data_IF_373255886630
#
_entry.id   IF_373255886630
#
_cell.length_a   1.000
_cell.length_b   1.000
_cell.length_c   1.000
_cell.angle_alpha   90.00
_cell.angle_beta   90.00
_cell.angle_gamma   90.00
#
_symmetry.space_group_name_H-M   'P 1'
#
loop_
_entity.id
_entity.type
_entity.pdbx_description
1 polymer ?
#
# COMPACT_ATOMS: atom_id res chain seq x y z
N UNK A 1 -9.98 6.71 -25.30
CA UNK A 1 -8.99 7.15 -24.46
C UNK A 1 -8.97 8.32 -23.77
N UNK A 2 -8.07 8.62 -23.01
CA UNK A 2 -8.26 9.66 -21.86
C UNK A 2 -7.53 11.02 -22.71
N UNK A 3 -8.61 11.77 -22.11
CA UNK A 3 -8.20 13.45 -22.86
C UNK A 3 -6.55 13.71 -22.44
N UNK A 4 -5.97 14.45 -23.09
CA UNK A 4 -4.67 15.22 -22.96
C UNK A 4 -4.52 16.03 -21.78
N UNK A 5 -3.67 16.18 -21.16
CA UNK A 5 -3.64 17.07 -19.87
C UNK A 5 -4.61 16.78 -18.59
N UNK A 6 -5.13 15.34 -18.54
CA UNK A 6 -5.71 14.88 -17.22
C UNK A 6 -4.59 14.55 -16.80
N UNK A 7 -4.35 15.33 -15.16
CA UNK A 7 -3.92 14.98 -14.09
C UNK A 7 -4.18 14.38 -12.97
N UNK A 8 -5.11 13.75 -12.99
CA UNK A 8 -5.87 13.59 -11.92
C UNK A 8 -7.29 12.44 -12.64
N UNK A 9 -7.30 10.56 -12.34
CA UNK A 9 -8.47 10.08 -12.84
C UNK A 9 -8.71 8.83 -11.67
N UNK A 10 -9.79 8.82 -11.61
CA UNK A 10 -11.24 8.09 -10.96
C UNK A 10 -11.26 7.03 -11.52
N UNK A 11 -10.91 5.98 -11.24
CA UNK A 11 -11.42 4.44 -11.68
C UNK A 11 -12.28 4.16 -10.45
N UNK A 12 -13.98 3.84 -10.64
CA UNK A 12 -14.73 3.40 -10.43
C UNK A 12 -15.81 2.42 -10.73
N UNK A 13 -16.07 1.46 -9.57
CA UNK A 13 -16.75 -0.17 -10.71
C UNK A 13 -16.18 -0.87 -12.03
N UNK A 14 -14.65 -0.92 -12.01
CA UNK A 14 -14.36 -1.45 -13.43
C UNK A 14 -14.07 -2.50 -12.87
N UNK A 15 -14.79 -3.91 -13.59
CA UNK A 15 -14.59 -5.08 -13.03
C UNK A 15 -13.75 -6.00 -14.21
N UNK A 16 -13.47 -5.46 -15.30
CA UNK A 16 -13.06 -5.77 -16.49
C UNK A 16 -11.59 -6.65 -16.55
N UNK A 17 -11.06 -5.64 -16.16
CA UNK A 17 -9.23 -5.88 -15.83
C UNK A 17 -8.54 -6.41 -14.85
N UNK A 18 -7.98 -7.19 -14.97
CA UNK A 18 -7.18 -7.61 -13.45
C UNK A 18 -5.96 -6.94 -12.90
N UNK A 19 -5.37 -6.24 -13.71
CA UNK A 19 -4.23 -4.94 -13.67
C UNK A 19 -4.37 -3.92 -13.91
N UNK A 20 -4.42 -2.36 -13.43
CA UNK A 20 -4.70 -1.32 -14.00
C UNK A 20 -3.75 -0.86 -14.91
N UNK A 21 -2.51 -1.28 -15.27
CA UNK A 21 -1.44 -0.65 -16.52
C UNK A 21 -1.78 -1.14 -17.36
N UNK A 22 -2.64 -2.54 -17.69
CA UNK A 22 -3.17 -3.59 -18.84
C UNK A 22 -4.37 -2.49 -19.43
N UNK A 23 -5.03 -1.39 -18.71
CA UNK A 23 -6.26 -1.09 -19.58
C UNK A 23 -5.33 -0.02 -20.75
N UNK A 24 -6.12 -0.38 -21.82
CA UNK A 24 -5.52 0.36 -23.05
C UNK A 24 -5.51 2.16 -22.83
N UNK A 25 -6.42 2.23 -22.28
CA UNK A 25 -6.73 4.17 -22.40
C UNK A 25 -5.62 4.69 -21.53
N UNK A 26 -5.41 4.00 -20.67
CA UNK A 26 -4.18 4.31 -19.18
C UNK A 26 -2.48 4.52 -19.91
N UNK A 27 -2.44 3.66 -20.93
CA UNK A 27 -1.10 3.61 -21.61
C UNK A 27 -0.82 4.83 -22.34
N UNK A 28 -1.87 5.73 -22.57
CA UNK A 28 -1.65 7.06 -23.60
C UNK A 28 -1.65 8.43 -22.71
N UNK A 29 -2.32 7.74 -20.85
CA UNK A 29 -1.95 8.80 -20.37
C UNK A 29 -0.73 9.21 -19.47
N UNK A 30 -0.22 10.32 -20.46
CA UNK A 30 1.02 10.83 -20.21
C UNK A 30 1.46 12.33 -19.23
N UNK A 31 -0.06 12.77 -19.07
CA UNK A 31 0.15 13.72 -17.83
C UNK A 31 -0.56 13.18 -16.59
N UNK A 32 -0.90 11.60 -16.35
CA UNK A 32 -1.65 11.16 -14.95
C UNK A 32 -0.35 12.15 -14.19
N UNK A 33 -0.56 12.19 -13.03
CA UNK A 33 0.07 12.55 -11.44
C UNK A 33 -0.82 11.82 -10.56
N UNK A 34 -2.16 11.95 -10.69
CA UNK A 34 -3.15 11.33 -9.22
C UNK A 34 -3.92 9.90 -10.04
N UNK A 35 -4.09 9.02 -9.19
CA UNK A 35 -5.14 7.57 -9.50
C UNK A 35 -5.42 6.98 -8.40
N UNK A 36 -6.86 7.15 -8.33
CA UNK A 36 -7.34 6.22 -7.50
C UNK A 36 -8.48 5.86 -8.15
N UNK A 37 -8.23 4.44 -7.43
CA UNK A 37 -8.98 3.43 -7.76
C UNK A 37 -10.17 2.79 -6.46
N UNK A 38 -11.47 2.98 -7.12
CA UNK A 38 -11.98 2.25 -6.08
C UNK A 38 -13.23 1.59 -6.38
N UNK A 39 -13.55 0.17 -5.85
CA UNK A 39 -14.96 -0.61 -5.82
C UNK A 39 -14.52 -1.17 -6.77
N UNK A 40 -13.08 -1.88 -8.00
CA UNK A 40 -13.15 -2.70 -8.81
C UNK A 40 -12.20 -3.98 -8.13
N UNK A 41 -13.96 -4.81 -7.97
CA UNK A 41 -13.82 -6.26 -7.48
C UNK A 41 -13.14 -6.65 -8.57
N UNK A 42 -12.78 -6.88 -9.88
CA UNK A 42 -11.85 -7.40 -10.46
C UNK A 42 -10.29 -7.28 -10.73
N UNK A 43 -9.77 -6.18 -10.05
CA UNK A 43 -8.78 -6.11 -9.97
C UNK A 43 -8.04 -6.51 -9.06
N UNK A 44 -6.75 -7.02 -9.28
CA UNK A 44 -5.54 -8.08 -8.56
C UNK A 44 -4.45 -7.85 -8.91
N UNK A 45 -4.27 -6.55 -9.74
CA UNK A 45 -2.65 -5.83 -9.61
C UNK A 45 -2.41 -4.14 -9.67
N UNK A 46 -1.28 -3.82 -9.58
CA UNK A 46 -1.84 -2.54 -10.31
C UNK A 46 -0.63 -2.87 -11.22
N UNK A 47 0.27 -3.26 -11.74
CA UNK A 47 1.26 -3.33 -12.52
C UNK A 47 1.29 -4.63 -13.19
N UNK A 48 1.01 -4.68 -14.32
CA UNK A 48 1.62 -5.84 -14.90
C UNK A 48 2.76 -6.70 -16.01
N UNK A 49 3.75 -7.51 -15.50
CA UNK A 49 4.56 -7.47 -16.16
C UNK A 49 5.03 -7.64 -17.67
N UNK A 50 3.64 -8.04 -18.24
CA UNK A 50 3.29 -8.13 -20.05
C UNK A 50 2.98 -6.20 -20.44
N UNK A 51 3.29 -5.22 -19.80
CA UNK A 51 3.29 -4.04 -20.04
C UNK A 51 4.63 -3.40 -19.99
N UNK A 52 5.34 -3.63 -19.43
CA UNK A 52 6.61 -3.13 -19.90
C UNK A 52 7.25 -3.22 -21.44
N UNK A 53 7.48 -1.93 -22.02
CA UNK A 53 7.72 -2.21 -22.97
C UNK A 53 9.79 -1.75 -22.91
N UNK A 54 10.17 -2.68 -23.99
CA UNK A 54 11.34 -2.28 -24.66
C UNK A 54 11.92 -1.42 -24.83
N UNK A 55 11.63 -0.21 -24.81
CA UNK A 55 11.88 0.98 -24.76
C UNK A 55 11.97 1.57 -23.51
N UNK A 56 11.73 0.74 -22.12
CA UNK A 56 11.76 0.86 -20.85
C UNK A 56 10.87 2.47 -20.45
N UNK A 57 9.66 2.46 -21.13
CA UNK A 57 8.31 3.31 -21.07
C UNK A 57 7.18 2.59 -19.99
N UNK A 58 7.03 3.21 -19.01
CA UNK A 58 5.92 2.14 -18.06
C UNK A 58 4.68 2.94 -17.56
N UNK A 59 3.38 2.32 -18.22
CA UNK A 59 2.37 2.74 -18.17
C UNK A 59 1.96 3.26 -16.66
N UNK A 60 1.45 4.29 -16.52
CA UNK A 60 1.36 5.31 -15.27
C UNK A 60 2.94 5.12 -14.39
N UNK A 61 3.90 5.39 -15.45
CA UNK A 61 5.19 6.06 -14.87
C UNK A 61 5.23 7.48 -14.19
N UNK A 62 4.57 8.26 -14.60
CA UNK A 62 4.37 9.02 -14.51
C UNK A 62 3.31 9.66 -13.19
N UNK A 63 2.76 9.46 -12.44
CA UNK A 63 1.76 8.75 -11.39
C UNK A 63 2.42 8.73 -10.28
N UNK A 64 2.18 10.40 -9.36
CA UNK A 64 2.78 10.45 -8.07
C UNK A 64 2.32 10.13 -7.12
N UNK A 65 0.62 9.48 -7.00
CA UNK A 65 -0.04 9.40 -5.89
C UNK A 65 -1.20 8.24 -6.37
N UNK A 66 -1.07 7.49 -6.19
CA UNK A 66 -1.77 5.82 -5.91
C UNK A 66 -2.77 6.04 -4.85
N UNK A 67 -3.97 5.55 -5.18
CA UNK A 67 -4.96 5.33 -3.60
C UNK A 67 -5.70 3.95 -4.12
N UNK A 68 -5.68 3.24 -3.19
CA UNK A 68 -6.29 1.82 -3.85
C UNK A 68 -7.18 1.91 -2.56
N UNK A 69 -8.87 1.68 -2.98
CA UNK A 69 -9.70 2.16 -1.82
C UNK A 69 -10.48 0.47 -2.25
N UNK A 70 -11.02 0.01 -1.41
CA UNK A 70 -12.17 -0.73 -1.44
C UNK A 70 -11.95 -1.69 -2.58
N UNK A 71 -10.80 -2.45 -2.97
CA UNK A 71 -10.55 -3.40 -3.90
C UNK A 71 -10.31 -4.98 -2.85
N UNK A 72 -11.42 -5.90 -3.52
CA UNK A 72 -11.47 -7.09 -2.96
C UNK A 72 -11.11 -8.45 -3.09
N UNK A 73 -10.45 -8.14 -4.72
CA UNK A 73 -9.45 -9.24 -4.82
C UNK A 73 -7.99 -8.36 -5.35
N UNK A 74 -7.63 -7.78 -5.02
CA UNK A 74 -6.02 -6.59 -4.78
C UNK A 74 -5.31 -7.59 -4.19
N UNK A 75 -3.91 -7.97 -4.48
CA UNK A 75 -3.26 -8.70 -4.07
C UNK A 75 -1.75 -8.16 -4.33
N UNK A 76 -1.07 -7.62 -5.04
CA UNK A 76 -0.03 -7.59 -5.26
C UNK A 76 0.36 -6.08 -6.47
N UNK A 77 1.05 -5.58 -5.95
CA UNK A 77 1.82 -3.90 -6.54
C UNK A 77 2.07 -4.11 -8.44
N UNK A 78 2.58 -5.86 -8.27
CA UNK A 78 3.18 -6.06 -9.81
C UNK A 78 2.65 -7.68 -9.74
N UNK A 79 2.08 -8.13 -10.71
CA UNK A 79 1.77 -9.33 -11.22
C UNK A 79 3.15 -10.14 -11.52
N UNK A 80 4.48 -9.95 -11.72
CA UNK A 80 5.21 -10.88 -12.13
C UNK A 80 7.06 -10.45 -11.63
N UNK A 81 7.83 -10.94 -12.39
CA UNK A 81 9.26 -10.72 -11.89
C UNK A 81 9.34 -9.37 -11.85
N UNK A 82 10.36 -8.61 -10.99
CA UNK A 82 10.63 -7.29 -10.86
C UNK A 82 10.99 -6.68 -11.86
N UNK A 83 10.39 -5.32 -11.82
CA UNK A 83 10.53 -4.53 -13.19
C UNK A 83 12.21 -4.55 -13.38
N UNK A 84 12.73 -4.30 -14.72
CA UNK A 84 14.16 -3.93 -14.76
C UNK A 84 14.88 -3.12 -14.06
N UNK A 85 15.98 -3.12 -14.23
CA UNK A 85 16.18 -2.26 -12.40
C UNK A 85 16.50 -0.63 -13.18
N UNK A 86 16.49 -0.53 -14.38
CA UNK A 86 16.38 0.58 -15.16
C UNK A 86 14.82 1.53 -14.72
N UNK A 87 13.98 1.02 -14.33
CA UNK A 87 12.55 1.16 -14.07
C UNK A 87 12.56 2.04 -12.61
N UNK A 88 11.55 3.19 -12.81
CA UNK A 88 11.24 3.82 -11.80
C UNK A 88 10.31 4.90 -11.76
N UNK A 89 9.56 4.66 -10.56
CA UNK A 89 8.24 5.15 -10.46
C UNK A 89 8.53 6.71 -10.31
N UNK A 90 7.06 7.41 -10.56
CA UNK A 90 7.79 8.84 -9.61
C UNK A 90 6.46 8.78 -8.38
N UNK A 91 5.96 7.82 -8.24
CA UNK A 91 4.98 7.35 -6.76
C UNK A 91 5.50 8.15 -5.99
N UNK A 92 5.31 9.38 -5.09
CA UNK A 92 5.44 9.95 -3.70
C UNK A 92 4.44 9.74 -2.49
N UNK A 93 3.04 9.09 -3.08
CA UNK A 93 2.61 8.80 -1.90
C UNK A 93 1.64 7.54 -2.72
N UNK A 94 1.20 6.74 -1.46
CA UNK A 94 1.12 5.22 -1.87
C UNK A 94 -0.15 4.63 -0.49
N UNK A 95 -1.82 5.14 -1.08
CA UNK A 95 -2.59 4.49 0.58
C UNK A 95 -3.22 3.27 -0.30
N UNK A 96 -3.20 2.68 0.78
CA UNK A 96 -4.42 1.23 0.48
C UNK A 96 -5.33 1.38 1.51
N UNK A 97 -6.52 1.06 1.20
CA UNK A 97 -7.27 1.01 2.21
C UNK A 97 -9.16 -0.16 1.78
N UNK A 98 -9.37 -0.87 2.90
CA UNK A 98 -9.99 -2.39 2.78
C UNK A 98 -9.51 -2.94 1.42
N UNK A 99 -8.66 -3.31 1.30
CA UNK A 99 -7.74 -3.60 0.09
C UNK A 99 -8.04 -5.47 0.89
N UNK A 100 -8.59 -6.25 0.97
CA UNK A 100 -8.70 -7.31 1.94
C UNK A 100 -8.02 -8.39 1.19
N UNK A 101 -7.81 -8.78 0.28
CA UNK A 101 -7.10 -9.95 -0.43
C UNK A 101 -5.11 -9.48 -0.07
N UNK A 102 -4.76 -8.63 -0.04
CA UNK A 102 -2.95 -7.87 -0.07
C UNK A 102 -3.20 -8.67 1.85
N UNK A 103 -1.71 -9.29 0.98
CA UNK A 103 -1.02 -9.94 2.39
C UNK A 103 0.13 -9.18 2.76
N UNK A 104 1.09 -8.62 1.51
CA UNK A 104 2.54 -8.10 2.00
C UNK A 104 2.13 -6.63 0.82
N UNK A 105 2.80 -5.70 1.35
CA UNK A 105 2.15 -4.35 0.54
C UNK A 105 3.67 -4.44 -0.54
N UNK A 106 5.26 -4.74 -0.02
CA UNK A 106 5.95 -4.62 -0.72
C UNK A 106 7.14 -5.68 -0.56
N UNK A 107 7.40 -6.55 -1.54
CA UNK A 107 8.83 -6.89 -1.60
C UNK A 107 10.00 -6.22 -1.66
N UNK A 108 10.70 -6.39 -0.54
CA UNK A 108 12.27 -5.20 -0.41
C UNK A 108 12.74 -5.21 -1.99
N UNK A 109 12.69 -5.58 -2.66
CA UNK A 109 13.44 -5.60 -4.26
C UNK A 109 12.57 -4.77 -5.16
N UNK A 110 11.71 -4.36 -4.64
CA UNK A 110 10.44 -3.40 -5.63
C UNK A 110 10.83 -1.99 -4.77
N UNK A 111 11.25 -1.77 -3.42
CA UNK A 111 11.47 -0.42 -3.24
C UNK A 111 12.36 0.42 -4.02
N UNK A 112 13.66 -0.24 -4.26
CA UNK A 112 14.59 0.28 -5.52
C UNK A 112 13.86 1.42 -6.56
N UNK A 113 12.83 0.63 -6.55
CA UNK A 113 11.72 1.42 -7.83
C UNK A 113 11.07 2.72 -7.44
N UNK A 114 10.81 3.05 -6.27
CA UNK A 114 10.35 3.42 -5.56
C UNK A 114 10.99 4.86 -5.30
N UNK A 115 11.80 5.18 -5.59
CA UNK A 115 13.10 6.27 -4.74
C UNK A 115 12.34 7.88 -4.72
N UNK A 116 11.40 8.22 -4.59
CA UNK A 116 10.78 9.35 -4.81
C UNK A 116 9.53 8.91 -3.45
N UNK A 117 9.15 7.83 -2.84
CA UNK A 117 8.26 7.57 -1.96
C UNK A 117 8.39 8.44 -0.97
N UNK A 118 7.29 9.15 -0.67
CA UNK A 118 6.92 10.68 0.84
C UNK A 118 6.28 9.79 1.93
N UNK A 119 4.80 9.40 1.19
CA UNK A 119 3.72 8.73 1.89
C UNK A 119 3.85 7.42 1.43
N UNK A 120 3.35 6.37 2.76
CA UNK A 120 2.68 5.30 3.13
C UNK A 120 1.83 5.19 4.05
N UNK A 121 0.40 4.73 3.36
CA UNK A 121 -0.43 4.27 4.34
C UNK A 121 -1.21 2.87 3.94
N UNK A 122 -1.88 2.27 5.30
CA UNK A 122 -2.58 1.20 4.86
C UNK A 122 -3.04 1.12 6.04
N UNK A 123 -4.78 1.37 5.69
CA UNK A 123 -5.63 1.32 6.56
C UNK A 123 -6.66 0.29 5.98
N UNK A 124 -6.84 -0.20 7.28
CA UNK A 124 -8.28 -1.32 7.18
C UNK A 124 -8.36 -2.84 6.09
N UNK A 125 -6.45 -2.87 6.85
CA UNK A 125 -6.79 -4.19 5.46
C UNK A 125 -6.60 -4.94 5.98
N UNK A 126 -7.76 -6.16 6.02
CA UNK A 126 -7.69 -7.03 7.50
C UNK A 126 -6.75 -8.55 7.36
N UNK A 127 -6.46 -8.64 6.36
CA UNK A 127 -4.70 -10.21 5.52
C UNK A 127 -3.57 -9.39 5.46
N UNK A 128 -3.65 -8.15 5.73
CA UNK A 128 -2.14 -7.47 5.70
C UNK A 128 -1.53 -8.15 6.58
N UNK A 129 -0.37 -9.12 6.66
CA UNK A 129 0.49 -9.74 7.62
C UNK A 129 1.81 -9.26 7.53
N UNK A 130 2.39 -8.42 6.41
CA UNK A 130 3.80 -7.61 6.28
C UNK A 130 3.78 -6.36 6.01
N UNK A 131 3.91 -5.47 5.77
CA UNK A 131 4.20 -4.17 5.09
C UNK A 131 5.68 -4.40 3.85
N UNK A 132 6.86 -4.69 4.75
CA UNK A 132 7.86 -5.36 4.03
C UNK A 132 8.37 -6.59 3.93
N UNK A 133 8.59 -7.28 2.79
CA UNK A 133 8.97 -8.89 2.95
C UNK A 133 9.95 -8.90 1.61
N UNK A 134 10.76 -9.78 2.68
CA UNK A 134 12.01 -10.58 1.70
C UNK A 134 11.39 -11.62 0.62
N UNK A 135 11.42 -11.66 -0.26
CA UNK A 135 10.90 -12.84 -1.06
C UNK A 135 12.37 -13.46 -1.80
N UNK A 136 12.24 -14.82 -1.15
CA UNK A 136 13.76 -15.90 -1.33
C UNK A 136 13.38 -16.04 -3.15
N UNK A 137 12.19 -15.97 -3.82
CA UNK A 137 12.21 -16.23 -5.11
C UNK A 137 12.59 -14.96 -6.57
N UNK A 138 12.47 -13.95 -5.62
CA UNK A 138 12.87 -12.66 -6.23
C UNK A 138 14.67 -12.83 -5.98
N UNK A 139 15.76 -13.09 -4.56
CA UNK A 139 16.59 -13.00 -4.68
C UNK A 139 18.02 -13.82 -5.46
N UNK A 140 17.89 -14.42 -6.67
CA UNK A 140 18.23 -15.15 -7.65
C UNK A 140 18.86 -14.11 -8.49
N UNK A 141 18.61 -12.84 -8.80
CA UNK A 141 19.42 -11.74 -9.14
C UNK A 141 20.21 -11.00 -8.59
N UNK A 142 21.81 -12.10 -8.25
CA UNK A 142 22.77 -11.10 -8.95
C UNK A 142 23.56 -10.16 -7.97
N UNK A 143 22.65 -10.33 -6.91
CA UNK A 143 23.15 -9.23 -5.66
C UNK A 143 23.95 -9.98 -4.35
N UNK A 144 24.64 -10.75 -4.69
CA UNK A 144 25.65 -11.01 -3.16
C UNK A 144 25.83 -8.86 -2.57
N UNK A 145 25.23 -8.52 -1.97
CA UNK A 145 25.06 -7.58 -1.53
C UNK A 145 25.16 -8.11 -0.07
N UNK A 146 26.46 -7.86 0.59
CA UNK A 146 26.38 -8.20 2.13
C UNK A 146 25.62 -7.95 2.94
N UNK A 147 25.55 -9.20 4.12
CA UNK A 147 24.50 -8.94 5.25
C UNK A 147 24.70 -7.37 6.09
N UNK A 148 23.83 -6.98 5.26
CA UNK A 148 23.28 -6.14 6.28
C UNK A 148 21.61 -5.45 5.89
N UNK A 149 20.76 -6.66 6.62
CA UNK A 149 19.38 -6.87 6.79
C UNK A 149 18.77 -5.36 7.12
N UNK A 150 19.26 -4.22 6.28
CA UNK A 150 18.76 -2.78 6.05
C UNK A 150 18.47 -2.24 4.48
N UNK A 151 17.05 -1.73 4.74
CA UNK A 151 16.74 -1.04 3.07
C UNK A 151 16.60 0.26 3.83
N UNK A 152 16.91 1.13 2.79
CA UNK A 152 16.60 3.00 2.82
C UNK A 152 15.27 2.92 2.24
N UNK A 153 14.81 3.92 2.55
CA UNK A 153 13.73 4.79 2.18
C UNK A 153 14.08 6.09 2.55
N UNK A 154 14.83 6.79 1.23
CA UNK A 154 15.47 8.22 2.47
C UNK A 154 14.49 9.68 1.83
N UNK A 155 13.50 9.43 1.29
CA UNK A 155 12.45 10.48 1.00
C UNK A 155 10.87 9.91 2.52
N UNK A 156 11.10 8.87 2.35
CA UNK A 156 9.67 9.09 3.51
C UNK A 156 9.49 9.98 4.73
N UNK A 157 8.24 10.47 4.41
CA UNK A 157 7.95 11.40 5.36
C UNK A 157 6.98 11.06 6.49
N UNK A 158 6.02 10.03 5.97
CA UNK A 158 4.75 9.95 7.00
C UNK A 158 4.99 8.17 6.40
N UNK A 159 4.41 7.35 7.49
CA UNK A 159 4.26 5.75 7.50
C UNK A 159 3.06 5.86 8.84
N UNK A 160 1.81 5.49 8.10
CA UNK A 160 1.00 5.51 8.69
C UNK A 160 0.06 3.56 8.57
N UNK A 161 -0.37 3.32 9.83
CA UNK A 161 -0.66 1.61 9.58
C UNK A 161 -1.86 1.88 10.78
N UNK A 162 -3.16 1.75 9.85
CA UNK A 162 -4.37 1.81 10.71
C UNK A 162 -5.15 0.40 10.72
N UNK A 163 -5.65 0.09 11.62
CA UNK A 163 -6.94 -1.09 12.05
C UNK A 163 -6.33 -2.43 10.80
N UNK A 164 -4.67 -2.75 11.45
CA UNK A 164 -4.43 -3.94 10.12
C UNK A 164 -4.27 -5.35 11.40
N UNK A 165 -5.32 -6.14 11.89
CA UNK A 165 -5.57 -7.18 12.95
C UNK A 165 -4.29 -8.12 12.63
N UNK A 166 -3.80 -8.21 11.35
CA UNK A 166 -3.08 -9.58 10.80
C UNK A 166 -1.78 -9.22 11.18
N UNK A 167 -1.18 -7.85 11.28
CA UNK A 167 0.06 -7.24 10.39
C UNK A 167 0.91 -7.60 11.64
N UNK A 168 1.90 -8.70 11.18
CA UNK A 168 2.99 -9.60 12.29
C UNK A 168 4.37 -8.23 11.86
N UNK A 169 4.88 -8.10 11.02
CA UNK A 169 5.92 -6.83 10.59
C UNK A 169 5.57 -5.66 9.79
N UNK A 170 6.47 -4.50 10.13
CA UNK A 170 6.73 -3.88 9.40
C UNK A 170 7.77 -4.01 8.49
N UNK A 171 9.04 -4.65 8.63
CA UNK A 171 10.15 -5.49 8.12
C UNK A 171 10.65 -6.08 9.24
N UNK A 172 11.39 -6.81 8.47
CA UNK A 172 12.07 -7.62 9.68
C UNK A 172 13.69 -7.30 9.81
N UNK A 173 13.79 -6.47 9.19
CA UNK A 173 15.27 -5.81 9.60
C UNK A 173 15.25 -4.59 9.85
N UNK A 174 15.81 -3.32 9.60
CA UNK A 174 16.09 -2.33 9.85
C UNK A 174 16.23 -0.91 8.75
N UNK A 175 15.05 -0.08 9.00
CA UNK A 175 14.67 0.63 7.57
C UNK A 175 15.61 2.78 7.88
N UNK A 176 16.16 2.10 7.10
CA UNK A 176 16.60 4.02 7.28
C UNK A 176 16.19 5.25 6.26
N UNK A 177 15.25 5.37 7.08
CA UNK A 177 14.66 6.62 6.72
C UNK A 177 14.81 8.04 7.12
N UNK A 178 15.71 8.67 6.77
CA UNK A 178 16.75 9.97 7.59
C UNK A 178 15.20 11.25 7.25
N UNK A 179 14.54 11.10 6.14
CA UNK A 179 13.09 11.85 6.30
C UNK A 179 12.21 11.53 6.98
N UNK A 180 11.70 10.42 8.05
CA UNK A 180 10.70 10.41 8.72
C UNK A 180 10.07 11.26 9.49
N UNK A 181 8.94 11.27 9.35
CA UNK A 181 8.92 13.06 10.19
C UNK A 181 7.59 12.30 11.26
N UNK A 182 6.62 11.48 10.89
CA UNK A 182 5.69 11.00 11.17
C UNK A 182 5.39 9.12 11.30
N UNK A 183 5.22 8.06 12.08
CA UNK A 183 5.00 6.94 12.15
C UNK A 183 3.70 6.74 13.23
N UNK A 184 2.56 6.28 12.58
CA UNK A 184 1.25 5.82 13.23
C UNK A 184 1.05 4.48 12.67
N UNK A 185 0.68 3.94 14.04
CA UNK A 185 0.46 2.35 13.67
C UNK A 185 -0.55 2.60 15.40
N UNK A 186 -1.73 2.49 14.91
CA UNK A 186 -3.25 2.56 14.99
C UNK A 186 -3.81 0.91 14.92
N UNK A 187 -4.31 0.55 15.97
CA UNK A 187 -5.46 -1.36 15.80
C UNK A 187 -4.46 -2.48 15.18
N UNK A 188 -3.16 -2.11 15.46
CA UNK A 188 -2.43 -3.37 14.87
C UNK A 188 -1.45 -4.16 16.26
N UNK A 189 -2.56 -5.03 16.70
CA UNK A 189 -2.11 -5.90 17.75
C UNK A 189 -1.16 -6.71 17.62
N UNK A 190 -0.94 -7.35 16.94
CA UNK A 190 0.47 -8.45 16.49
C UNK A 190 2.21 -7.83 16.16
N UNK A 191 1.84 -6.60 15.85
CA UNK A 191 3.20 -5.88 15.44
C UNK A 191 4.14 -5.68 16.59
N UNK A 192 5.26 -6.22 17.44
CA UNK A 192 5.52 -5.99 18.19
C UNK A 192 7.32 -5.20 18.01
N UNK A 193 7.56 -4.84 16.60
CA UNK A 193 8.77 -4.43 16.65
C UNK A 193 8.91 -2.78 16.10
N UNK A 194 9.39 -1.74 16.13
CA UNK A 194 9.38 -0.87 14.93
C UNK A 194 10.68 -0.51 13.92
N UNK A 195 10.79 -1.05 13.08
CA UNK A 195 12.09 -1.00 12.33
C UNK A 195 13.19 -0.15 11.86
N UNK A 196 13.49 0.77 13.18
CA UNK A 196 13.78 2.33 12.50
C UNK A 196 15.05 2.54 13.07
N UNK A 197 16.09 2.45 12.10
CA UNK A 197 17.28 2.77 12.33
C UNK A 197 17.19 4.29 13.29
N UNK A 198 18.12 4.13 14.38
CA UNK A 198 18.88 5.40 15.05
C UNK A 198 19.66 6.16 14.49
N UNK A 199 19.78 7.27 14.26
CA UNK A 199 20.95 8.14 13.77
C UNK A 199 22.18 8.31 14.91
N UNK A 200 23.04 7.85 14.30
CA UNK A 200 24.76 7.75 14.52
C UNK A 200 25.43 8.97 14.89
N UNK A 201 25.70 9.97 15.49
CA UNK A 201 26.39 11.24 15.73
C UNK A 201 27.78 10.55 16.83
N UNK A 202 28.60 10.11 16.16
CA UNK A 202 29.97 9.91 16.61
C UNK A 202 29.44 8.53 17.49
N UNK A 203 29.72 8.39 18.87
CA UNK A 203 29.60 7.41 19.43
C UNK A 203 28.09 7.49 20.07
N UNK A 204 27.41 8.70 19.32
CA UNK A 204 26.00 8.66 20.63
C UNK A 204 24.83 8.48 19.70
N UNK A 205 23.97 7.94 20.00
CA UNK A 205 23.06 7.01 19.10
C UNK A 205 21.50 8.50 19.45
N UNK A 206 20.86 8.82 18.40
CA UNK A 206 19.51 9.79 18.25
C UNK A 206 18.76 9.06 17.58
N UNK A 207 17.75 10.06 17.57
CA UNK A 207 16.34 9.55 16.77
C UNK A 207 16.74 10.41 15.00
N UNK A 208 16.12 9.69 14.68
CA UNK A 208 16.20 10.23 12.94
C UNK A 208 16.23 11.48 12.95
N UNK A 209 16.57 12.29 12.05
CA UNK A 209 16.97 13.71 12.73
C UNK A 209 15.47 14.81 12.30
N UNK A 210 14.91 13.93 11.19
CA UNK A 210 13.64 14.90 11.20
C UNK A 210 12.30 13.94 11.72
N UNK A 211 12.47 13.59 12.70
CA UNK A 211 11.36 12.63 13.84
C UNK A 211 10.64 13.12 14.57
N UNK A 212 9.35 13.83 14.36
CA UNK A 212 8.62 14.52 15.07
C UNK A 212 7.66 14.04 15.88
N UNK A 213 7.12 13.21 15.44
CA UNK A 213 6.29 12.19 15.95
C UNK A 213 5.96 10.77 16.08
N UNK A 214 5.57 9.84 16.57
CA UNK A 214 4.97 9.03 16.62
C UNK A 214 3.90 8.68 17.89
N UNK A 215 2.77 8.54 16.96
CA UNK A 215 1.24 8.36 17.19
C UNK A 215 0.85 6.63 17.06
N UNK A 216 0.66 6.17 18.42
CA UNK A 216 -0.07 4.44 18.79
C UNK A 216 -0.75 4.15 20.02
N UNK A 217 -1.26 3.75 19.97
CA UNK A 217 -2.43 2.94 21.72
C UNK A 217 -1.01 2.89 23.05
N UNK A 218 -1.43 3.29 23.55
CA UNK A 218 -0.40 3.31 24.72
C UNK A 218 0.03 1.91 25.25
N UNK A 219 -1.26 0.93 25.02
CA UNK A 219 -0.78 -0.46 25.14
C UNK A 219 0.07 -1.33 24.22
N UNK A 220 0.29 -0.55 22.99
CA UNK A 220 1.09 -1.16 21.79
C UNK A 220 2.34 -0.62 22.09
N UNK A 221 2.52 0.71 22.37
CA UNK A 221 3.88 0.99 22.58
C UNK A 221 4.51 0.46 23.98
N UNK A 222 3.96 0.25 24.96
CA UNK A 222 4.66 -0.68 25.89
C UNK A 222 4.70 -1.92 25.69
N UNK A 223 4.17 -2.58 25.18
CA UNK A 223 4.59 -4.02 24.19
C UNK A 223 5.41 -4.15 23.13
N UNK A 224 5.94 -3.25 22.91
CA UNK A 224 6.97 -3.24 22.10
C UNK A 224 8.80 -3.62 22.61
N UNK A 225 9.15 -4.45 21.76
CA UNK A 225 10.46 -5.37 22.02
C UNK A 225 11.29 -4.26 21.18
N UNK A 226 12.38 -3.91 21.82
CA UNK A 226 13.46 -3.38 21.36
C UNK A 226 14.22 -3.90 21.34
N UNK A 227 15.57 -4.12 20.60
CA UNK A 227 16.80 -4.59 20.30
C UNK A 227 17.46 -3.89 21.65
N UNK A 228 17.49 -3.24 21.65
CA UNK A 228 18.29 -1.75 22.53
C UNK A 228 17.33 -0.87 23.40
N UNK A 229 17.14 -0.91 24.93
CA UNK A 229 16.76 -0.31 25.94
C UNK A 229 17.13 1.28 25.57
N UNK A 230 18.14 1.73 25.05
CA UNK A 230 18.17 2.55 24.70
C UNK A 230 17.49 3.36 23.59
N UNK A 231 17.08 2.70 22.42
CA UNK A 231 16.21 2.73 21.64
C UNK A 231 14.88 3.38 22.00
N UNK A 232 14.36 2.94 23.12
CA UNK A 232 12.98 2.98 23.73
C UNK A 232 13.17 4.71 24.47
N UNK A 233 14.53 4.68 25.22
CA UNK A 233 14.72 6.10 25.93
C UNK A 233 15.14 6.91 24.89
N UNK A 234 15.60 7.29 23.21
CA UNK A 234 15.41 8.16 22.74
C UNK A 234 14.20 8.27 21.86
N UNK A 235 13.10 7.76 21.33
CA UNK A 235 12.27 7.71 20.87
C UNK A 235 10.94 7.95 21.86
N UNK A 236 11.06 7.59 23.24
CA UNK A 236 10.47 8.09 24.33
C UNK A 236 9.85 9.19 24.10
N UNK A 237 10.23 10.91 24.02
CA UNK A 237 9.83 12.25 23.76
C UNK A 237 8.81 12.40 22.72
N UNK A 238 9.50 11.69 21.50
CA UNK A 238 8.91 11.53 20.30
C UNK A 238 7.62 10.65 20.17
N UNK A 239 6.80 9.95 21.20
CA UNK A 239 5.80 9.00 21.60
C UNK A 239 5.27 10.58 22.17
N UNK A 240 3.55 10.32 21.36
CA UNK A 240 2.95 11.49 21.51
C UNK A 240 1.81 10.96 22.28
N UNK A 241 1.44 9.27 22.41
CA UNK A 241 0.55 8.60 22.48
C UNK A 241 -0.94 8.58 21.60
N UNK A 242 -1.90 8.18 22.28
CA UNK A 242 -3.48 7.97 21.24
C UNK A 242 -3.50 9.97 20.72
N UNK A 243 -2.89 9.76 19.22
CA UNK A 243 -3.88 11.68 19.17
C UNK A 243 -5.67 10.95 18.21
N UNK A 244 -5.82 11.81 18.44
CA UNK A 244 -7.10 12.29 17.51
C UNK A 244 -6.17 12.33 16.25
N UNK A 245 -6.64 11.61 15.79
CA UNK A 245 -6.17 11.80 13.77
C UNK A 245 -5.83 13.16 13.23
N UNK A 246 -4.79 13.63 13.50
CA UNK A 246 -4.90 15.05 12.70
C UNK A 246 -5.35 14.51 11.39
N UNK A 247 -6.49 15.67 10.84
CA UNK A 247 -7.22 15.13 9.40
C UNK A 247 -5.92 15.56 7.77
N UNK A 248 -4.90 14.51 8.10
CA UNK A 248 -4.02 14.47 7.18
C UNK A 248 -4.55 12.36 6.33
N UNK A 249 -6.20 12.62 6.71
CA UNK A 249 -7.03 11.53 5.91
C UNK A 249 -7.28 12.69 5.11
N UNK A 250 -6.77 12.65 3.83
CA UNK A 250 -7.71 13.96 2.86
C UNK A 250 -9.39 13.27 3.44
N UNK A 251 -10.27 14.24 3.67
CA UNK A 251 -11.79 13.66 4.16
C UNK A 251 -12.03 12.82 2.91
N UNK A 252 -12.56 11.71 3.26
CA UNK A 252 -13.27 10.29 2.57
C UNK A 252 -14.26 11.71 1.93
N UNK A 253 -14.18 11.67 0.36
CA UNK A 253 -15.21 12.52 -0.28
C UNK A 253 -16.85 12.14 0.57
N UNK A 254 -17.37 12.85 0.98
CA UNK A 254 -18.66 12.74 1.43
C UNK A 254 -19.52 12.07 0.30
N UNK A 255 -19.63 11.37 -0.19
CA UNK A 255 -19.88 10.97 -1.36
C UNK A 255 -21.35 10.00 -0.55
N UNK A 256 -22.15 9.98 -1.08
CA UNK A 256 -23.76 9.07 -0.91
C UNK A 256 -23.09 7.37 -0.81
N UNK A 257 -24.12 6.91 0.20
CA UNK A 257 -23.82 5.87 0.42
C UNK A 257 -24.26 4.91 -0.64
N UNK A 258 -23.35 3.70 -1.11
CA UNK A 258 -23.57 2.69 -2.34
C UNK A 258 -25.10 2.86 -2.44
N UNK A 259 -25.08 3.04 -4.14
CA UNK A 259 -27.11 2.40 -4.30
C UNK A 259 -27.26 0.77 -3.81
N UNK A 260 -28.02 0.79 -3.32
CA UNK A 260 -28.59 -0.44 -2.72
C UNK A 260 -28.88 -0.81 -4.09
N UNK A 261 -28.05 -2.52 -3.13
CA UNK A 261 -28.18 -3.43 -4.95
C UNK A 261 -29.60 -3.56 -5.73
N UNK A 262 -29.41 -3.81 -7.02
CA UNK A 262 -30.49 -3.76 -8.04
C UNK A 262 -31.67 -4.97 -7.36
N UNK A 263 -32.79 -4.32 -6.86
CA UNK A 263 -33.74 -5.57 -6.84
C UNK A 263 -34.40 -6.36 -8.27
N UNK A 264 -33.61 -7.48 -7.97
CA UNK A 264 -33.83 -8.21 -9.45
C UNK A 264 -35.23 -8.49 -8.93
N UNK A 265 -36.15 -8.65 -9.70
CA UNK A 265 -37.49 -9.19 -9.75
C UNK A 265 -37.55 -10.49 -9.27
N UNK A 266 -38.27 -11.08 -8.39
CA UNK A 266 -38.25 -12.29 -8.63
C UNK A 266 -39.16 -13.30 -9.83
N UNK A 267 -38.04 -13.41 -10.49
CA UNK A 267 -39.29 -14.26 -11.53
C UNK A 267 -39.67 -15.03 -11.00
N UNK A 268 -40.81 -15.46 -10.70
CA UNK A 268 -41.21 -17.14 -10.63
C UNK A 268 -41.06 -18.01 -11.89
N UNK A 269 -40.90 -19.07 -11.13
CA UNK A 269 -40.41 -19.90 -12.44
C UNK A 269 -41.91 -20.23 -13.02
N UNK A 270 -41.91 -20.50 -14.56
CA UNK A 270 -43.15 -20.66 -15.22
C UNK A 270 -43.44 -21.72 -14.59
N UNK A 271 -44.91 -21.63 -14.64
CA UNK A 271 -46.30 -22.53 -13.68
C UNK A 271 -46.34 -23.81 -14.92
N UNK A 272 -46.10 -25.38 -14.48
CA UNK A 272 -46.01 -26.50 -15.22
C UNK A 272 -47.48 -26.12 -15.50
N UNK A 273 -48.13 -25.85 -16.55
CA UNK A 273 -49.37 -26.58 -17.09
C UNK A 273 -50.26 -27.72 -17.24
N UNK A 274 -51.30 -28.23 -16.49
CA UNK A 274 -51.20 -29.56 -16.51
C UNK A 274 -51.90 -30.14 -17.51
N UNK A 275 -51.44 -31.47 -17.98
CA UNK A 275 -51.58 -32.11 -19.32
C UNK A 275 -53.40 -32.31 -18.86
N UNK A 276 -53.96 -31.73 -20.14
CA UNK A 276 -55.29 -32.33 -20.15
C UNK A 276 -55.94 -33.82 -20.05
N UNK A 277 -56.82 -34.37 -19.03
CA UNK A 277 -57.87 -35.33 -19.08
C UNK A 277 -58.33 -36.01 -19.61
N UNK A 278 -58.21 -36.96 -21.11
CA UNK A 278 -59.00 -37.44 -21.48
C UNK A 278 -59.40 -39.05 -21.45
N UNK A 279 -60.69 -38.65 -21.56
CA UNK A 279 -61.46 -40.23 -21.09
C UNK A 279 -60.88 -41.69 -22.55
#
# INVERSE_FOLDING_TARGET
MLPAGIESFGLEVFDEAISLSAIPWLKDAKDLRKCVVKYCNGLESIFSSSTFSEDGQISLGTVESLDLSWLPKFRVLFDGLTPPHSIWFNLKELYFRKCNAVKNIFPVQLLENFPNLERLSVTWCENVEDIIVEIAEMSYRGSHQDYSNSISLPKLKDLTLWDLPRLKSIYNGVMVCPSIENVYVYGCPMVRKLPLSLHMDGEQATAPPALKSIGANEEWWESLEWDDPLTKTILQPLYKGAFRVPYFLPPLPLWPPPPPPPIFPFLLPPQFDSLPSNI
#
